data_IF_779638975492
#
_entry.id   IF_779638975492
#
_cell.length_a   1.000
_cell.length_b   1.000
_cell.length_c   1.000
_cell.angle_alpha   90.00
_cell.angle_beta   90.00
_cell.angle_gamma   90.00
#
_symmetry.space_group_name_H-M   'P 1'
#
loop_
_entity.id
_entity.type
_entity.pdbx_description
1 polymer ?
#
# COMPACT_ATOMS: atom_id res chain seq x y z
N UNK A 1 26.21 -26.36 -24.06
CA UNK A 1 25.55 -27.10 -23.28
C UNK A 1 25.72 -27.28 -21.46
N UNK A 2 25.27 -26.46 -20.82
CA UNK A 2 25.69 -26.21 -19.39
C UNK A 2 25.55 -27.12 -18.81
N UNK A 3 26.15 -27.68 -17.65
CA UNK A 3 25.63 -29.04 -16.81
C UNK A 3 24.82 -28.66 -15.43
N UNK A 4 23.88 -29.07 -15.04
CA UNK A 4 22.79 -28.79 -14.22
C UNK A 4 23.24 -28.58 -13.08
N UNK A 5 23.05 -27.35 -12.08
CA UNK A 5 23.13 -27.31 -10.72
C UNK A 5 22.75 -28.71 -9.60
N UNK A 6 23.97 -28.50 -8.53
CA UNK A 6 23.56 -29.68 -7.70
C UNK A 6 22.57 -29.87 -6.52
N UNK A 7 22.06 -30.68 -6.35
CA UNK A 7 20.65 -30.97 -5.14
C UNK A 7 21.13 -30.38 -3.78
N UNK A 8 20.24 -29.80 -3.03
CA UNK A 8 20.22 -29.19 -2.03
C UNK A 8 20.57 -30.64 -1.04
N UNK A 9 21.61 -30.52 0.12
CA UNK A 9 21.12 -31.34 1.51
C UNK A 9 19.98 -30.88 2.06
N UNK A 10 19.92 -32.94 2.66
CA UNK A 10 18.40 -32.81 3.18
C UNK A 10 18.37 -32.44 4.25
N UNK A 11 17.72 -32.06 5.20
CA UNK A 11 17.20 -31.40 6.72
C UNK A 11 17.21 -32.49 7.70
N UNK A 12 18.03 -31.92 8.76
CA UNK A 12 18.39 -33.06 10.22
C UNK A 12 17.28 -32.71 10.83
N UNK A 13 17.06 -34.17 11.04
CA UNK A 13 15.80 -34.25 12.13
C UNK A 13 16.07 -33.80 13.89
N UNK A 14 15.11 -33.14 14.45
CA UNK A 14 14.95 -32.54 15.54
C UNK A 14 15.23 -33.88 16.43
N UNK A 15 15.98 -32.96 17.86
CA UNK A 15 16.13 -34.04 18.71
C UNK A 15 14.90 -34.28 19.85
N UNK A 16 14.39 -35.88 20.01
CA UNK A 16 13.40 -35.77 21.43
C UNK A 16 13.62 -34.81 23.09
N UNK A 17 12.31 -34.70 22.95
CA UNK A 17 12.15 -33.81 24.50
C UNK A 17 12.54 -35.11 25.37
N UNK A 18 13.17 -34.56 26.61
CA UNK A 18 13.10 -35.03 27.58
C UNK A 18 11.91 -34.69 29.03
N UNK A 19 11.64 -35.78 29.65
CA UNK A 19 10.95 -35.46 30.97
C UNK A 19 11.23 -35.72 31.73
N UNK A 20 11.44 -34.98 32.81
CA UNK A 20 12.10 -35.64 34.42
C UNK A 20 11.26 -34.07 35.43
N UNK A 21 10.51 -34.32 36.03
CA UNK A 21 10.42 -35.72 37.34
C UNK A 21 9.73 -35.16 38.15
N UNK A 22 8.88 -36.08 39.08
CA UNK A 22 8.48 -36.17 40.49
C UNK A 22 9.24 -35.89 41.18
N UNK A 23 9.11 -34.82 42.71
CA UNK A 23 9.03 -35.92 44.11
C UNK A 23 8.32 -34.44 44.95
N UNK A 24 7.59 -35.16 45.69
CA UNK A 24 6.54 -35.11 46.71
C UNK A 24 7.31 -34.31 47.81
N UNK A 25 7.12 -33.43 48.79
CA UNK A 25 6.83 -33.35 50.18
C UNK A 25 5.60 -33.19 51.19
N UNK A 26 5.34 -33.87 51.63
CA UNK A 26 4.32 -33.50 52.59
C UNK A 26 4.75 -33.50 53.97
N UNK A 27 4.04 -31.87 54.54
CA UNK A 27 3.60 -31.93 55.97
C UNK A 27 3.02 -30.53 56.32
N UNK A 28 1.86 -30.39 57.03
CA UNK A 28 1.45 -28.95 57.21
C UNK A 28 0.27 -28.78 57.58
N UNK A 29 -0.43 -29.65 58.60
CA UNK A 29 -1.67 -29.71 59.04
C UNK A 29 -1.82 -29.05 59.98
N UNK A 30 -2.26 -27.52 59.95
CA UNK A 30 -2.96 -26.76 60.73
C UNK A 30 -3.77 -26.39 60.69
N UNK A 31 -5.00 -26.34 61.12
CA UNK A 31 -6.44 -26.33 61.33
C UNK A 31 -6.32 -24.56 61.48
N UNK A 32 -6.85 -23.41 61.09
CA UNK A 32 -6.80 -22.02 62.02
C UNK A 32 -8.69 -21.69 61.01
N UNK A 33 -9.49 -21.48 62.00
CA UNK A 33 -10.57 -21.00 62.23
C UNK A 33 -10.79 -20.02 60.96
N UNK A 34 -11.99 -19.91 59.99
CA UNK A 34 -12.78 -18.89 59.62
C UNK A 34 -13.26 -17.64 60.07
N UNK A 35 -12.71 -16.56 59.38
CA UNK A 35 -13.90 -15.57 59.45
C UNK A 35 -14.29 -15.82 58.47
N UNK A 36 -16.30 -15.93 58.52
CA UNK A 36 -16.93 -15.19 57.80
C UNK A 36 -16.90 -13.14 58.24
N UNK A 37 -16.22 -13.16 56.85
CA UNK A 37 -16.07 -11.65 56.26
C UNK A 37 -16.73 -11.16 55.04
N UNK A 38 -18.14 -10.75 55.10
CA UNK A 38 -18.72 -10.79 53.85
C UNK A 38 -17.80 -9.18 53.37
N UNK A 39 -17.40 -9.51 52.06
CA UNK A 39 -16.80 -8.79 51.11
C UNK A 39 -17.50 -8.91 49.95
N UNK A 40 -18.69 -8.89 49.41
CA UNK A 40 -19.23 -8.95 47.80
C UNK A 40 -18.51 -7.72 47.11
N UNK A 41 -17.50 -8.64 47.00
CA UNK A 41 -15.91 -8.08 46.17
C UNK A 41 -16.17 -8.87 44.89
N UNK A 42 -17.23 -7.95 43.84
CA UNK A 42 -17.13 -9.04 42.12
C UNK A 42 -15.60 -10.05 41.73
N UNK A 43 -15.89 -10.97 41.63
CA UNK A 43 -14.79 -11.96 41.31
C UNK A 43 -13.98 -10.58 40.21
N UNK A 44 -12.63 -10.55 40.20
CA UNK A 44 -11.92 -9.99 39.18
C UNK A 44 -12.25 -10.21 37.74
N UNK A 45 -12.92 -8.75 37.16
CA UNK A 45 -12.98 -9.43 35.66
C UNK A 45 -12.08 -9.89 34.77
N UNK A 46 -12.32 -11.05 33.91
CA UNK A 46 -11.42 -11.31 33.15
C UNK A 46 -11.40 -10.49 31.83
N UNK A 47 -9.98 -10.37 31.62
CA UNK A 47 -9.55 -9.22 30.05
C UNK A 47 -9.81 -10.18 28.89
N UNK A 48 -11.01 -10.70 28.92
CA UNK A 48 -11.73 -11.32 28.04
C UNK A 48 -13.33 -10.86 28.07
N UNK A 49 -13.95 -10.80 28.92
CA UNK A 49 -15.37 -10.34 29.85
C UNK A 49 -14.86 -8.63 29.50
N UNK A 50 -13.89 -7.90 29.68
CA UNK A 50 -13.96 -6.47 29.39
C UNK A 50 -13.59 -6.40 27.62
N UNK A 51 -12.98 -7.02 27.18
CA UNK A 51 -12.91 -7.01 25.84
C UNK A 51 -13.91 -7.50 25.16
N UNK A 52 -15.03 -7.92 25.61
CA UNK A 52 -16.50 -8.74 24.98
C UNK A 52 -17.57 -7.27 25.09
N UNK A 53 -17.32 -6.52 26.35
CA UNK A 53 -17.92 -5.90 26.86
C UNK A 53 -18.11 -4.59 25.55
N UNK A 54 -16.55 -4.28 25.40
CA UNK A 54 -16.14 -3.29 24.52
C UNK A 54 -16.62 -3.25 23.44
N UNK A 55 -16.31 -5.48 22.60
CA UNK A 55 -16.70 -4.90 21.23
C UNK A 55 -18.35 -4.51 21.27
N UNK A 56 -18.79 -5.19 22.12
CA UNK A 56 -20.59 -5.13 22.01
C UNK A 56 -20.76 -3.18 22.12
N UNK A 57 -20.16 -2.77 22.66
CA UNK A 57 -20.68 -1.17 22.41
C UNK A 57 -19.83 -0.51 21.35
N UNK A 58 -18.88 -0.97 20.91
CA UNK A 58 -18.19 -0.75 19.91
C UNK A 58 -19.12 -1.00 18.49
N UNK A 59 -19.90 -2.15 18.50
CA UNK A 59 -21.37 -2.30 17.05
C UNK A 59 -21.95 -1.77 17.39
N UNK A 60 -22.27 -0.53 18.91
CA UNK A 60 -23.67 -0.16 18.72
C UNK A 60 -23.34 1.53 18.60
N UNK A 61 -22.07 1.74 18.47
CA UNK A 61 -21.52 3.09 18.53
C UNK A 61 -21.34 3.55 16.88
N UNK A 62 -22.36 4.67 16.41
CA UNK A 62 -21.76 5.14 15.04
C UNK A 62 -21.07 6.21 15.26
N UNK A 63 -20.49 7.02 16.02
CA UNK A 63 -19.45 7.63 15.57
C UNK A 63 -18.27 6.63 16.94
N UNK A 64 -17.00 6.08 16.12
CA UNK A 64 -16.13 5.64 17.15
C UNK A 64 -15.15 6.47 17.36
N UNK A 65 -15.40 7.59 17.50
CA UNK A 65 -13.97 8.19 17.32
C UNK A 65 -12.93 8.40 18.93
N UNK A 66 -14.06 8.41 19.92
CA UNK A 66 -13.44 8.87 21.09
C UNK A 66 -13.36 7.60 21.57
N UNK A 67 -13.93 6.13 21.09
CA UNK A 67 -13.42 4.96 21.77
C UNK A 67 -12.34 4.96 21.73
N UNK A 68 -11.88 4.84 20.01
CA UNK A 68 -10.36 4.51 19.27
C UNK A 68 -9.82 5.71 20.07
N UNK A 69 -9.79 6.73 20.68
CA UNK A 69 -8.92 7.44 21.38
C UNK A 69 -8.52 7.05 22.69
N UNK A 70 -9.19 6.09 23.26
CA UNK A 70 -9.05 5.96 24.82
C UNK A 70 -8.59 4.95 24.43
N UNK A 71 -8.94 4.25 23.84
CA UNK A 71 -8.20 2.65 23.54
C UNK A 71 -6.76 2.76 22.82
N UNK A 72 -6.31 3.64 22.09
CA UNK A 72 -5.35 4.31 22.14
C UNK A 72 -4.34 4.24 22.65
N UNK A 73 -4.43 5.32 24.07
CA UNK A 73 -4.20 5.84 24.98
C UNK A 73 -3.74 4.28 25.88
N UNK A 74 -4.96 3.65 26.61
CA UNK A 74 -4.78 3.03 27.93
C UNK A 74 -4.87 1.73 27.42
N UNK A 75 -5.45 0.79 26.20
CA UNK A 75 -5.60 -0.57 25.96
C UNK A 75 -4.96 -0.78 24.52
N UNK A 76 -3.67 -0.27 23.82
CA UNK A 76 -3.78 -0.61 22.60
C UNK A 76 -3.75 -1.54 21.84
N UNK A 77 -3.88 -2.71 22.52
CA UNK A 77 -4.45 -4.57 21.73
C UNK A 77 -5.65 -4.33 22.42
N UNK A 78 -6.54 -3.97 23.05
CA UNK A 78 -7.74 -3.76 22.38
C UNK A 78 -8.61 -3.29 21.58
N UNK A 79 -7.69 -2.04 21.37
CA UNK A 79 -7.73 -1.44 19.93
C UNK A 79 -7.08 -2.36 18.53
N UNK A 80 -6.24 -3.01 18.61
CA UNK A 80 -6.77 -3.64 17.81
C UNK A 80 -7.22 -4.64 17.73
N UNK A 81 -8.02 -5.47 18.32
CA UNK A 81 -9.28 -5.98 18.70
C UNK A 81 -10.05 -5.22 17.92
N UNK A 82 -10.38 -4.24 18.54
CA UNK A 82 -11.76 -3.49 18.09
C UNK A 82 -11.58 -3.18 16.69
N UNK A 83 -10.49 -2.65 15.97
CA UNK A 83 -10.03 -2.36 14.53
C UNK A 83 -10.25 -3.25 13.26
N UNK A 84 -9.43 -4.19 13.72
CA UNK A 84 -9.27 -5.59 12.93
C UNK A 84 -9.20 -6.88 13.17
N UNK A 85 -9.41 -7.17 14.84
CA UNK A 85 -10.10 -8.40 15.54
C UNK A 85 -10.90 -9.46 14.19
N UNK A 86 -11.51 -10.20 14.65
CA UNK A 86 -12.06 -11.41 14.25
C UNK A 86 -13.80 -10.92 14.50
N UNK A 87 -13.91 -10.39 15.66
CA UNK A 87 -14.80 -9.47 15.88
C UNK A 87 -15.20 -8.51 15.60
N UNK A 88 -14.65 -7.40 15.29
CA UNK A 88 -14.15 -5.88 14.89
C UNK A 88 -15.39 -5.54 13.87
N UNK A 89 -16.07 -4.36 14.76
CA UNK A 89 -17.43 -3.88 13.45
C UNK A 89 -16.95 -3.34 12.55
N UNK A 90 -17.61 -3.29 11.42
CA UNK A 90 -17.44 -2.91 9.81
C UNK A 90 -18.00 -1.55 9.70
N UNK A 91 -17.39 -1.46 8.39
CA UNK A 91 -18.15 0.21 7.94
C UNK A 91 -17.39 0.94 8.09
N UNK A 92 -17.43 2.43 7.26
CA UNK A 92 -16.80 3.36 7.20
C UNK A 92 -15.90 4.32 8.48
N UNK A 93 -17.05 4.19 9.29
CA UNK A 93 -16.97 5.11 10.33
C UNK A 93 -15.72 4.76 11.60
N UNK A 94 -15.80 2.99 11.58
CA UNK A 94 -14.69 2.71 12.50
C UNK A 94 -13.74 2.54 11.38
N UNK A 95 -13.45 2.26 10.27
CA UNK A 95 -12.32 2.48 9.19
C UNK A 95 -11.24 3.68 9.81
N UNK A 96 -12.00 4.70 9.05
CA UNK A 96 -11.71 6.34 9.55
C UNK A 96 -10.81 6.25 10.83
N UNK A 97 -11.65 6.12 12.00
CA UNK A 97 -10.98 5.83 13.10
C UNK A 97 -10.03 5.45 13.56
N UNK A 98 -10.07 3.80 12.88
CA UNK A 98 -8.69 2.82 12.88
C UNK A 98 -7.77 3.79 11.94
N UNK A 99 -7.73 4.54 11.08
CA UNK A 99 -6.86 5.24 10.08
C UNK A 99 -6.26 6.07 11.23
N UNK A 100 -6.77 6.88 11.73
CA UNK A 100 -6.36 8.16 12.72
C UNK A 100 -5.69 7.37 14.00
N UNK A 101 -5.40 6.15 14.14
CA UNK A 101 -4.37 5.53 14.79
C UNK A 101 -3.60 4.71 14.07
N UNK A 102 -3.09 4.83 12.89
CA UNK A 102 -2.73 3.74 12.32
C UNK A 102 -1.07 3.35 12.78
N UNK A 103 -0.39 4.61 13.45
CA UNK A 103 1.14 4.22 13.81
C UNK A 103 0.87 3.05 14.83
N UNK A 104 -0.12 3.46 16.12
CA UNK A 104 0.08 2.84 16.81
C UNK A 104 -0.41 1.35 16.79
N UNK A 105 -1.33 1.03 16.04
CA UNK A 105 -2.01 -0.37 15.28
C UNK A 105 -1.05 -0.86 14.70
N UNK A 106 -0.34 -0.40 13.51
CA UNK A 106 0.85 -0.63 12.99
C UNK A 106 2.33 -1.49 13.41
N UNK A 107 2.72 -0.62 15.01
CA UNK A 107 3.60 -1.07 16.32
C UNK A 107 2.62 -2.48 16.62
N UNK A 108 1.53 -3.02 16.86
CA UNK A 108 0.97 -3.61 17.37
C UNK A 108 0.56 -5.17 16.64
N UNK A 109 0.23 -5.19 15.36
CA UNK A 109 -0.01 -5.99 14.20
C UNK A 109 0.66 -6.18 12.95
N UNK A 110 1.69 -5.51 12.42
CA UNK A 110 2.36 -5.04 11.71
C UNK A 110 1.23 -4.31 10.24
N UNK A 111 1.95 -3.77 9.46
CA UNK A 111 0.87 -2.83 8.41
C UNK A 111 0.57 -3.95 7.69
N UNK A 112 1.02 -5.16 7.14
CA UNK A 112 0.36 -6.22 6.53
C UNK A 112 -0.78 -6.65 6.44
N UNK A 113 -0.56 -7.01 8.23
CA UNK A 113 -1.96 -7.88 8.70
C UNK A 113 -3.56 -6.49 9.27
N UNK A 114 -2.87 -5.56 9.64
CA UNK A 114 -3.90 -4.32 9.70
C UNK A 114 -4.34 -3.92 8.43
N UNK A 115 -3.67 -3.21 7.32
CA UNK A 115 -4.57 -2.67 6.35
C UNK A 115 -5.43 -3.43 5.50
N UNK A 116 -5.20 -4.58 4.88
CA UNK A 116 -6.04 -5.63 4.12
C UNK A 116 -7.18 -6.16 4.97
N UNK A 117 -7.31 -6.29 6.53
CA UNK A 117 -8.07 -6.61 7.51
C UNK A 117 -9.04 -5.42 7.27
N UNK A 118 -8.81 -3.97 7.74
CA UNK A 118 -9.80 -2.82 7.78
C UNK A 118 -10.11 -2.66 6.45
N UNK A 119 -9.31 -3.06 5.37
CA UNK A 119 -10.05 -2.97 4.05
C UNK A 119 -11.32 -3.24 3.84
N UNK A 120 -11.27 -5.06 4.38
CA UNK A 120 -12.21 -5.97 4.35
C UNK A 120 -13.40 -5.52 4.96
N UNK A 121 -13.17 -4.85 6.25
CA UNK A 121 -14.43 -4.13 6.76
C UNK A 121 -14.92 -2.72 6.35
N UNK A 122 -14.23 -1.95 6.18
CA UNK A 122 -14.44 -0.67 5.35
C UNK A 122 -15.11 -0.23 4.65
N UNK A 123 -15.89 -1.16 3.76
CA UNK A 123 -17.02 -1.09 2.92
C UNK A 123 -16.43 0.43 1.89
N UNK A 124 -17.56 0.86 1.82
CA UNK A 124 -17.01 2.08 1.34
C UNK A 124 -15.96 2.94 1.62
N UNK A 125 -15.58 2.65 2.68
CA UNK A 125 -14.09 2.99 3.27
C UNK A 125 -12.71 2.93 2.29
N UNK A 126 -12.46 1.43 1.60
CA UNK A 126 -12.03 1.00 1.06
C UNK A 126 -10.68 1.80 0.25
N UNK A 127 -11.39 2.63 0.14
CA UNK A 127 -10.28 3.41 -0.74
C UNK A 127 -9.65 4.07 -0.05
N UNK A 128 -9.88 4.98 1.13
CA UNK A 128 -9.40 5.38 1.91
C UNK A 128 -8.28 4.96 2.41
N UNK A 129 -8.58 3.30 3.20
CA UNK A 129 -7.37 3.02 3.80
C UNK A 129 -6.43 2.24 2.70
N UNK A 130 -6.54 2.07 1.58
CA UNK A 130 -5.56 2.07 0.57
C UNK A 130 -4.35 3.39 0.06
N UNK A 131 -5.65 4.47 -0.10
CA UNK A 131 -4.57 5.43 0.19
C UNK A 131 -4.14 5.71 1.48
N UNK A 132 -4.47 5.61 2.56
CA UNK A 132 -3.22 6.08 3.46
C UNK A 132 -2.17 4.53 4.12
N UNK A 133 -2.52 3.40 3.04
CA UNK A 133 -1.45 2.48 3.05
C UNK A 133 -0.76 3.03 2.12
N UNK A 134 -1.04 3.36 0.83
CA UNK A 134 0.12 3.82 0.01
C UNK A 134 1.04 4.72 0.49
N UNK A 135 0.45 5.51 1.23
CA UNK A 135 0.89 6.68 1.83
C UNK A 135 1.99 7.01 2.48
N UNK A 136 1.74 5.41 4.05
CA UNK A 136 3.03 4.55 4.29
C UNK A 136 3.72 4.03 4.06
N UNK A 137 3.35 3.31 3.69
CA UNK A 137 3.59 1.83 3.09
C UNK A 137 4.34 2.15 1.22
N UNK A 138 4.88 2.75 0.40
CA UNK A 138 4.58 3.03 -0.55
C UNK A 138 5.00 2.22 -1.19
N UNK A 139 6.29 1.55 -1.11
CA UNK A 139 7.02 0.63 -1.48
C UNK A 139 6.77 -1.13 -1.57
N UNK A 140 5.75 -1.28 -0.37
CA UNK A 140 5.51 -2.42 0.11
C UNK A 140 4.56 -3.60 -1.13
N UNK A 141 5.30 -4.63 -1.38
CA UNK A 141 4.85 -5.48 -2.20
C UNK A 141 2.98 -5.71 -2.10
N UNK A 142 2.84 -5.97 -0.97
CA UNK A 142 1.11 -5.81 -0.04
C UNK A 142 0.76 -4.98 -0.37
N UNK A 143 0.99 -3.94 -0.60
CA UNK A 143 -0.09 -2.75 -0.86
C UNK A 143 -0.54 -2.69 -2.50
N UNK A 144 0.67 -3.59 -3.33
CA UNK A 144 0.06 -3.82 -4.81
C UNK A 144 -1.24 -4.80 -4.75
N UNK A 145 -1.14 -5.70 -4.17
CA UNK A 145 -1.69 -6.93 -3.85
C UNK A 145 -3.28 -6.28 -3.38
N UNK A 146 -3.10 -5.10 -2.59
CA UNK A 146 -4.26 -4.23 -1.83
C UNK A 146 -4.96 -3.76 -2.77
N UNK A 147 -4.24 -2.88 -4.23
CA UNK A 147 -4.85 -1.96 -4.62
C UNK A 147 -5.62 -2.97 -5.82
N UNK A 148 -5.06 -4.22 -6.28
CA UNK A 148 -5.61 -5.18 -7.22
C UNK A 148 -6.96 -5.66 -6.66
N UNK A 149 -6.87 -5.62 -5.28
CA UNK A 149 -8.15 -5.98 -4.62
C UNK A 149 -9.02 -4.81 -4.84
N UNK A 150 -9.28 -3.78 -4.47
CA UNK A 150 -9.87 -2.78 -4.12
C UNK A 150 -10.53 -2.24 -4.91
N UNK A 151 -9.52 -1.92 -6.39
CA UNK A 151 -9.50 -0.91 -7.68
C UNK A 151 -9.69 -2.12 -8.47
N UNK A 152 -9.61 -2.97 -8.72
CA UNK A 152 -10.16 -4.17 -10.07
C UNK A 152 -9.16 -4.09 -10.79
N UNK A 153 -10.00 -3.32 -12.16
CA UNK A 153 -9.19 -3.08 -13.52
C UNK A 153 -8.42 -1.80 -13.09
N UNK A 154 -8.56 -0.99 -12.15
CA UNK A 154 -7.87 0.66 -11.76
C UNK A 154 -6.55 0.31 -11.32
N UNK A 155 -6.53 -1.03 -10.69
CA UNK A 155 -5.37 -1.37 -9.68
C UNK A 155 -4.21 0.15 -9.86
N UNK A 156 -3.80 0.49 -9.16
CA UNK A 156 -2.81 1.13 -9.00
C UNK A 156 -3.01 2.98 -9.06
N UNK A 157 -3.94 3.05 -9.49
CA UNK A 157 -4.88 4.89 -9.76
C UNK A 157 -4.40 5.16 -8.20
N UNK A 158 -5.56 5.02 -7.02
CA UNK A 158 -4.80 5.76 -5.64
C UNK A 158 -3.43 5.34 -5.17
N UNK A 159 -3.02 3.81 -5.56
CA UNK A 159 -2.14 3.38 -4.69
C UNK A 159 -0.91 4.86 -5.11
N UNK A 160 -0.31 4.69 -7.02
CA UNK A 160 0.49 5.77 -7.32
C UNK A 160 0.70 6.89 -7.31
N UNK A 161 -0.80 7.56 -7.04
CA UNK A 161 -0.96 8.89 -6.92
C UNK A 161 -0.29 9.61 -5.47
N UNK A 162 -1.10 8.44 -4.17
CA UNK A 162 -0.67 8.55 -3.11
C UNK A 162 1.08 8.84 -2.75
N UNK A 163 1.63 7.59 -3.59
CA UNK A 163 3.30 7.51 -3.51
C UNK A 163 4.54 8.59 -4.35
N UNK A 164 3.08 9.67 -5.19
CA UNK A 164 3.61 10.05 -6.06
C UNK A 164 5.38 11.17 -5.54
N UNK A 165 4.83 11.76 -4.68
CA UNK A 165 5.83 12.62 -3.45
C UNK A 165 7.44 11.75 -3.16
N UNK A 166 6.70 10.34 -3.12
CA UNK A 166 7.83 9.25 -2.55
C UNK A 166 8.92 9.34 -3.00
N UNK A 167 10.24 8.83 -2.34
CA UNK A 167 11.27 8.50 -3.23
C UNK A 167 11.21 7.50 -4.10
N UNK A 168 10.62 6.38 -3.27
CA UNK A 168 9.74 5.03 -3.97
C UNK A 168 9.21 4.89 -5.45
N UNK A 169 8.45 6.01 -5.66
CA UNK A 169 7.54 6.18 -6.55
C UNK A 169 7.87 5.25 -7.80
N UNK A 170 8.80 5.45 -8.26
CA UNK A 170 9.49 4.31 -9.50
C UNK A 170 9.18 3.30 -9.04
N UNK A 171 9.73 3.07 -7.73
CA UNK A 171 9.89 1.36 -7.77
C UNK A 171 8.41 1.14 -7.81
N UNK A 172 7.52 1.84 -6.90
CA UNK A 172 5.97 1.80 -6.72
C UNK A 172 5.32 0.87 -8.35
N UNK A 173 5.81 2.09 -9.55
CA UNK A 173 5.60 2.12 -10.74
C UNK A 173 6.09 0.75 -11.28
N UNK A 174 7.21 0.54 -11.03
CA UNK A 174 7.63 -0.68 -11.54
C UNK A 174 6.96 -1.87 -11.52
N UNK A 175 6.29 -2.20 -10.17
CA UNK A 175 5.77 -3.10 -9.31
C UNK A 175 4.45 -3.44 -10.04
N UNK A 176 3.61 -2.18 -10.17
CA UNK A 176 2.21 -1.93 -10.86
C UNK A 176 2.56 -2.29 -12.52
N UNK A 177 3.80 -2.32 -13.29
CA UNK A 177 3.84 -2.86 -14.35
C UNK A 177 3.64 -4.42 -14.09
N UNK A 178 4.60 -4.37 -13.24
CA UNK A 178 5.00 -5.97 -13.60
C UNK A 178 3.73 -6.74 -13.00
N UNK A 179 3.03 -5.73 -12.51
CA UNK A 179 2.03 -6.79 -11.72
C UNK A 179 0.74 -6.88 -12.96
N UNK A 180 1.19 -6.25 -14.44
CA UNK A 180 0.30 -5.62 -15.39
C UNK A 180 -1.25 -4.31 -14.98
N UNK A 181 -0.67 -3.28 -14.25
CA UNK A 181 -1.69 -2.51 -14.05
C UNK A 181 -1.62 -1.50 -14.87
N UNK A 182 -1.61 -1.78 -16.13
CA UNK A 182 -1.63 -0.68 -17.36
C UNK A 182 -2.79 0.34 -16.88
N UNK A 183 -4.09 0.06 -16.87
CA UNK A 183 -5.10 1.27 -16.75
C UNK A 183 -4.43 2.35 -15.42
N UNK A 184 -3.92 1.59 -14.12
CA UNK A 184 -3.84 2.70 -13.10
C UNK A 184 -2.09 3.63 -13.32
N UNK A 185 -1.81 2.92 -14.20
CA UNK A 185 -0.35 3.73 -14.25
C UNK A 185 -0.22 4.89 -15.66
N UNK A 186 -1.68 4.56 -16.44
CA UNK A 186 -2.14 5.44 -17.13
C UNK A 186 -2.50 7.05 -16.20
N UNK A 187 -3.64 6.26 -15.79
CA UNK A 187 -4.35 7.29 -15.03
C UNK A 187 -2.93 8.38 -13.99
N UNK A 188 -2.18 7.35 -13.44
CA UNK A 188 -1.51 7.85 -12.53
C UNK A 188 -0.46 9.53 -12.99
N UNK A 189 -0.10 8.34 -14.28
CA UNK A 189 0.95 9.74 -15.28
C UNK A 189 0.04 10.85 -15.62
N UNK A 190 -1.39 10.56 -15.71
CA UNK A 190 -2.55 11.68 -15.96
C UNK A 190 -2.43 12.87 -14.88
N UNK A 191 -2.32 12.33 -13.68
CA UNK A 191 -2.77 13.15 -12.41
C UNK A 191 -1.99 13.61 -11.44
N UNK A 192 -0.40 13.09 -11.94
CA UNK A 192 0.59 13.48 -11.62
C UNK A 192 1.60 13.74 -12.20
N UNK A 193 1.40 14.28 -13.47
CA UNK A 193 2.70 14.39 -13.80
C UNK A 193 3.81 14.13 -14.25
N UNK A 194 4.02 12.99 -13.64
CA UNK A 194 4.90 11.97 -13.05
C UNK A 194 5.61 11.25 -14.81
N UNK A 195 7.13 11.17 -14.76
CA UNK A 195 7.38 10.44 -16.41
C UNK A 195 7.43 8.95 -15.55
N UNK A 196 7.73 8.67 -14.43
CA UNK A 196 8.04 7.24 -13.98
C UNK A 196 6.78 6.23 -14.31
N UNK A 197 5.74 6.53 -14.36
CA UNK A 197 5.13 5.60 -14.98
C UNK A 197 5.02 5.34 -15.86
N UNK A 198 5.47 6.25 -16.96
CA UNK A 198 6.18 5.79 -19.05
C UNK A 198 6.95 4.78 -18.65
N UNK A 199 7.79 5.27 -17.95
CA UNK A 199 9.47 4.34 -17.77
C UNK A 199 9.26 3.12 -17.40
N UNK A 200 8.39 3.07 -16.60
CA UNK A 200 7.99 1.32 -16.29
C UNK A 200 7.13 0.71 -17.18
N UNK A 201 6.40 1.60 -18.17
CA UNK A 201 5.47 0.56 -19.26
C UNK A 201 6.70 0.41 -20.41
N UNK A 202 7.58 0.76 -20.31
CA UNK A 202 8.59 0.60 -21.31
C UNK A 202 8.99 -0.79 -21.63
N UNK A 203 8.70 -1.53 -20.90
CA UNK A 203 9.25 -3.00 -21.14
C UNK A 203 8.27 -3.67 -21.56
N UNK A 204 6.77 -3.54 -20.79
CA UNK A 204 5.62 -3.79 -21.65
C UNK A 204 5.23 -3.75 -22.46
N UNK A 205 5.01 -2.41 -23.02
CA UNK A 205 4.34 -2.16 -24.30
C UNK A 205 4.74 -0.63 -24.98
N UNK A 206 5.69 -0.28 -25.95
CA UNK A 206 6.15 0.89 -26.32
C UNK A 206 4.98 1.78 -26.75
N UNK A 207 3.83 1.35 -27.23
CA UNK A 207 3.35 2.37 -27.52
C UNK A 207 2.21 2.35 -25.87
N UNK A 208 1.68 2.03 -25.05
CA UNK A 208 1.70 2.77 -23.69
C UNK A 208 2.26 3.23 -23.25
N UNK A 209 3.71 3.20 -22.98
CA UNK A 209 4.77 3.62 -22.56
C UNK A 209 4.39 5.60 -22.97
N UNK A 210 4.85 5.62 -24.27
CA UNK A 210 4.55 6.66 -25.27
C UNK A 210 3.03 7.50 -24.78
N UNK A 211 1.72 6.74 -24.84
CA UNK A 211 0.78 7.46 -24.20
C UNK A 211 0.95 8.08 -23.16
N UNK A 212 1.44 7.17 -22.28
CA UNK A 212 1.84 7.77 -20.90
C UNK A 212 2.18 8.96 -20.64
N UNK A 213 3.68 8.51 -21.42
CA UNK A 213 4.53 9.72 -21.60
C UNK A 213 4.09 11.33 -21.78
N UNK A 214 2.83 11.53 -22.89
CA UNK A 214 2.32 12.49 -23.37
C UNK A 214 1.35 12.59 -22.38
N UNK A 215 0.68 11.50 -21.50
CA UNK A 215 -0.29 12.46 -20.60
C UNK A 215 0.48 13.05 -19.47
N UNK A 216 1.95 12.57 -19.31
CA UNK A 216 2.38 13.19 -17.86
C UNK A 216 2.52 14.64 -18.39
N UNK A 217 3.08 14.96 -20.16
CA UNK A 217 3.91 16.26 -20.40
C UNK A 217 2.58 17.15 -20.71
N UNK A 218 1.45 16.37 -21.04
CA UNK A 218 0.00 16.94 -21.05
C UNK A 218 -0.20 17.91 -19.78
N UNK A 219 0.00 17.08 -18.76
CA UNK A 219 -0.53 17.52 -16.96
C UNK A 219 0.84 18.47 -16.71
N UNK A 220 1.69 18.34 -17.05
CA UNK A 220 3.00 18.92 -16.61
C UNK A 220 3.84 18.95 -17.53
N UNK A 221 3.69 20.29 -18.34
CA UNK A 221 5.24 20.53 -19.11
C UNK A 221 6.73 20.50 -18.53
N UNK A 222 6.76 21.01 -17.06
CA UNK A 222 8.16 20.47 -16.72
C UNK A 222 8.57 19.21 -16.39
N UNK A 223 7.81 17.94 -16.91
CA UNK A 223 7.86 16.64 -16.92
C UNK A 223 9.52 16.25 -17.99
N UNK A 224 10.31 15.58 -17.06
CA UNK A 224 11.71 15.02 -17.78
C UNK A 224 11.07 14.05 -18.56
N UNK A 225 10.39 13.92 -19.11
CA UNK A 225 10.10 12.42 -20.63
C UNK A 225 11.12 11.33 -20.88
N UNK A 226 12.01 12.71 -21.78
CA UNK A 226 13.19 12.24 -22.94
C UNK A 226 13.89 11.10 -21.40
N UNK A 227 14.42 12.17 -20.26
CA UNK A 227 15.84 11.48 -19.46
C UNK A 227 15.13 10.11 -19.09
N UNK A 228 14.01 10.51 -18.59
CA UNK A 228 13.31 9.28 -18.06
C UNK A 228 13.41 7.89 -19.21
N UNK A 229 12.79 8.19 -20.37
CA UNK A 229 12.45 7.35 -21.31
C UNK A 229 13.98 6.43 -21.55
N UNK A 230 14.77 6.99 -21.67
CA UNK A 230 16.38 6.90 -22.39
C UNK A 230 16.51 6.28 -21.16
N UNK A 231 16.68 6.41 -19.90
CA UNK A 231 17.34 5.78 -18.67
C UNK A 231 16.23 4.29 -19.66
N UNK A 232 15.46 4.08 -19.12
CA UNK A 232 13.83 2.61 -18.96
C UNK A 232 14.42 1.97 -20.48
N UNK A 233 14.67 2.05 -22.10
CA UNK A 233 14.62 1.66 -23.10
C UNK A 233 15.99 2.15 -23.56
N UNK A 234 17.06 2.51 -23.62
CA UNK A 234 18.35 3.26 -23.33
C UNK A 234 18.60 4.51 -24.21
N UNK A 235 20.09 4.59 -24.83
CA UNK A 235 20.15 5.61 -25.17
C UNK A 235 19.80 6.10 -26.34
N UNK A 236 18.87 5.65 -27.41
CA UNK A 236 18.50 5.86 -28.60
C UNK A 236 16.92 6.01 -28.56
N UNK A 237 16.04 7.15 -27.90
CA UNK A 237 15.01 6.38 -27.74
C UNK A 237 13.68 7.12 -28.84
N UNK A 238 14.43 7.62 -29.90
CA UNK A 238 13.80 8.27 -30.55
C UNK A 238 12.76 7.58 -31.05
N UNK A 239 12.53 6.44 -31.71
CA UNK A 239 11.23 5.88 -32.25
C UNK A 239 10.46 5.68 -31.45
N UNK A 240 10.46 5.86 -29.98
CA UNK A 240 9.54 6.19 -29.00
C UNK A 240 9.04 7.46 -28.44
N UNK A 241 9.84 8.10 -28.75
CA UNK A 241 9.70 9.73 -28.61
C UNK A 241 8.83 10.18 -29.50
N UNK A 242 8.79 9.75 -30.69
CA UNK A 242 7.98 9.95 -32.23
C UNK A 242 6.53 9.55 -31.99
N UNK A 243 6.78 8.62 -30.97
CA UNK A 243 5.42 7.85 -30.96
C UNK A 243 4.42 8.87 -29.87
N UNK A 244 5.63 9.63 -28.89
CA UNK A 244 4.93 10.73 -27.82
C UNK A 244 4.16 11.79 -28.55
N UNK A 245 4.44 12.12 -29.30
CA UNK A 245 4.26 13.26 -30.42
C UNK A 245 2.44 13.02 -31.08
N UNK A 246 2.65 12.02 -30.89
CA UNK A 246 1.23 11.53 -31.58
C UNK A 246 0.03 11.55 -30.69
N UNK A 247 0.47 11.71 -29.71
CA UNK A 247 -0.55 11.74 -28.28
C UNK A 247 -0.46 12.97 -27.63
N UNK A 248 0.50 14.16 -28.19
CA UNK A 248 0.31 15.81 -27.74
C UNK A 248 -0.91 16.45 -27.54
N UNK A 249 -1.79 17.07 -26.44
CA UNK A 249 -2.77 17.62 -26.83
C UNK A 249 -2.82 19.19 -26.54
N UNK A 250 -1.32 20.08 -26.16
CA UNK A 250 -1.06 21.02 -26.30
C UNK A 250 0.12 21.81 -26.81
N UNK A 251 0.11 22.59 -27.19
CA UNK A 251 1.59 23.51 -27.12
C UNK A 251 2.27 23.20 -26.45
N UNK A 252 2.16 23.92 -25.29
CA UNK A 252 3.00 23.72 -24.36
C UNK A 252 4.15 22.29 -23.89
N UNK A 253 2.93 21.54 -24.04
CA UNK A 253 3.71 20.02 -23.91
C UNK A 253 4.82 19.53 -25.14
N UNK A 254 3.85 20.15 -26.45
CA UNK A 254 4.84 20.19 -27.40
C UNK A 254 6.13 20.79 -27.57
N UNK A 255 6.34 22.04 -27.20
CA UNK A 255 7.15 23.12 -27.05
C UNK A 255 8.05 22.58 -25.67
N UNK A 256 7.71 21.53 -25.15
CA UNK A 256 8.18 20.72 -23.57
C UNK A 256 9.18 20.06 -24.50
N UNK A 257 8.98 19.13 -24.83
CA UNK A 257 8.87 18.14 -25.60
C UNK A 257 9.73 18.39 -26.66
N UNK A 258 10.04 19.62 -27.21
CA UNK A 258 11.21 20.19 -28.25
C UNK A 258 12.07 20.07 -27.42
N UNK A 259 12.15 20.92 -26.36
CA UNK A 259 13.27 21.53 -25.88
C UNK A 259 14.23 20.13 -25.16
N UNK A 260 13.80 19.03 -25.00
CA UNK A 260 14.10 18.40 -24.30
C UNK A 260 14.93 17.09 -25.19
N UNK A 261 14.00 16.99 -26.44
CA UNK A 261 14.42 16.35 -27.72
C UNK A 261 15.97 16.67 -28.35
N UNK A 262 16.56 17.50 -28.19
CA UNK A 262 17.68 18.69 -28.75
C UNK A 262 18.71 17.98 -29.46
N UNK A 263 18.86 16.28 -29.00
CA UNK A 263 19.59 15.67 -29.36
C UNK A 263 19.12 14.48 -30.44
N UNK A 264 17.83 14.58 -30.64
CA UNK A 264 16.37 13.37 -31.27
C UNK A 264 16.15 14.00 -32.79
N UNK A 265 17.13 14.16 -33.74
CA UNK A 265 17.17 14.35 -35.04
C UNK A 265 15.70 14.52 -35.94
N UNK A 266 14.65 13.28 -35.76
CA UNK A 266 13.71 13.45 -36.17
C UNK A 266 12.78 13.53 -35.33
N UNK A 267 12.66 13.56 -34.10
CA UNK A 267 11.49 13.96 -32.86
C UNK A 267 11.77 15.56 -33.29
N UNK A 268 12.85 16.24 -33.48
CA UNK A 268 12.86 17.47 -33.22
C UNK A 268 12.24 18.03 -34.90
N UNK A 269 12.43 17.30 -35.83
CA UNK A 269 11.74 17.90 -37.15
C UNK A 269 10.52 17.58 -37.11
N UNK A 270 9.78 16.28 -36.30
CA UNK A 270 8.42 16.01 -36.41
C UNK A 270 7.40 17.31 -35.60
N UNK A 271 7.98 18.11 -34.15
CA UNK A 271 7.59 18.92 -33.65
C UNK A 271 7.84 19.57 -34.06
N UNK A 272 8.87 20.42 -34.73
CA UNK A 272 8.68 21.33 -35.93
C UNK A 272 7.65 21.74 -36.80
N UNK A 273 6.91 20.43 -37.69
CA UNK A 273 5.99 20.40 -38.05
C UNK A 273 4.88 20.56 -37.76
N UNK A 274 4.39 19.79 -36.07
CA UNK A 274 2.77 19.69 -35.92
C UNK A 274 2.78 20.93 -35.26
N UNK A 275 3.76 21.60 -34.30
CA UNK A 275 3.83 22.72 -33.07
C UNK A 275 2.50 23.51 -33.76
N UNK A 276 3.61 24.23 -35.19
CA UNK A 276 2.51 25.92 -35.81
C UNK A 276 0.62 25.24 -35.75
N UNK A 277 0.60 24.15 -35.91
CA UNK A 277 -1.09 23.30 -36.40
C UNK A 277 -1.64 23.28 -34.83
N UNK A 278 -1.12 23.39 -33.95
CA UNK A 278 -1.37 23.27 -32.18
C UNK A 278 -2.56 24.82 -31.69
N UNK A 279 -3.69 23.92 -31.45
CA UNK A 279 -3.74 25.71 -31.08
C UNK A 279 -3.31 26.07 -29.04
N UNK A 280 -3.11 27.04 -29.22
CA UNK A 280 -2.87 27.36 -28.10
C UNK A 280 -2.80 26.84 -26.48
#
# INVERSE_FOLDING_TARGET
>A
MAAPPPAPPAAAAPPPLRPSGTSPRKRGEERAESPERGGEGAAPRSARDELDDILRAAHAIEDPTELYAMLAEKAPIALAEVACGARAPGGAAHARAALKHAAILEAQLSARGFYPRVADLAGEAALEVLQVAAERHPAAGWVVKLSRKIEGTRAGATHLVAAAGHPSFAQACAAHAEAGHIEGLLEAASATGRPEPAGALVGADPAVAARAAAMALNTDASSSIVAHLAAAWGPEPDLLITKVVSHLRSRAAAEALLSQARHLPHTLRLLRAVIPGMAG
#
